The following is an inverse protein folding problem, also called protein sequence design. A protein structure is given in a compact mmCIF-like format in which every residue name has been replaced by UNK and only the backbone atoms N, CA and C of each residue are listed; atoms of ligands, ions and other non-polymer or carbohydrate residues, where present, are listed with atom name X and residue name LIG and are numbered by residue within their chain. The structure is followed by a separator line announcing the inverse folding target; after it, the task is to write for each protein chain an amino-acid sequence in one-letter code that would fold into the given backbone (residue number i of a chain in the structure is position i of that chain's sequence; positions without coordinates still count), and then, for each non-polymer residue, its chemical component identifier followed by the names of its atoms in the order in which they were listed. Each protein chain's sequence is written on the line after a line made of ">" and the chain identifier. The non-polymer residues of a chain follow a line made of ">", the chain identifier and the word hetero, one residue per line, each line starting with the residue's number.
data_IF_769492913517
#
_entry.id   IF_769492913517
#
_cell.length_a   1.000
_cell.length_b   1.000
_cell.length_c   1.000
_cell.angle_alpha   90.00
_cell.angle_beta   90.00
_cell.angle_gamma   90.00
#
_symmetry.space_group_name_H-M   'P 1'
#
loop_
_entity.id
_entity.type
_entity.pdbx_description
1 polymer ?
#
# COMPACT_ATOMS: atom_id res chain seq x y z
N UNK A 1 20.35 1.87 8.08
CA UNK A 1 18.96 1.64 8.07
C UNK A 1 18.38 2.70 8.40
N UNK A 2 17.04 3.18 7.64
CA UNK A 2 16.27 4.47 7.94
C UNK A 2 15.13 3.48 8.74
N UNK A 3 15.03 3.69 10.18
CA UNK A 3 14.27 2.67 11.13
C UNK A 3 12.80 3.20 10.91
N UNK A 4 12.64 4.52 9.95
CA UNK A 4 11.04 4.71 9.52
C UNK A 4 10.68 3.96 8.37
N UNK A 5 11.57 3.82 7.61
CA UNK A 5 11.34 2.76 6.29
C UNK A 5 11.15 1.53 6.76
N UNK A 6 12.24 0.98 7.60
CA UNK A 6 11.90 -0.77 8.08
C UNK A 6 10.83 -0.87 8.64
N UNK A 7 9.93 -0.15 9.25
CA UNK A 7 8.71 -0.19 10.18
C UNK A 7 7.83 -0.53 9.34
N UNK A 8 7.92 0.95 8.07
CA UNK A 8 7.11 1.05 6.94
C UNK A 8 7.01 -0.47 6.06
N UNK A 9 7.98 -1.42 5.75
CA UNK A 9 8.55 -2.26 4.95
C UNK A 9 7.66 -3.46 5.76
N UNK A 10 8.19 -3.85 7.13
CA UNK A 10 7.55 -4.50 7.66
C UNK A 10 5.94 -4.89 8.34
N UNK A 11 5.55 -3.16 8.18
CA UNK A 11 4.37 -3.44 8.28
C UNK A 11 2.90 -3.57 6.67
N UNK A 12 3.73 -3.10 5.87
CA UNK A 12 3.24 -3.47 4.42
C UNK A 12 3.34 -5.42 4.40
N UNK A 13 4.49 -5.96 4.80
CA UNK A 13 4.58 -7.61 4.78
C UNK A 13 3.61 -8.28 5.24
N UNK A 14 2.95 -7.29 6.94
CA UNK A 14 2.26 -8.14 7.72
C UNK A 14 0.86 -7.79 7.30
N UNK A 15 0.63 -6.65 6.22
CA UNK A 15 -0.75 -6.41 5.77
C UNK A 15 -1.43 -7.53 4.28
N UNK A 16 0.23 -7.61 4.00
CA UNK A 16 0.05 -8.48 2.66
C UNK A 16 -0.17 -9.87 3.13
N UNK A 17 0.07 -10.75 4.45
CA UNK A 17 -0.24 -11.64 4.84
C UNK A 17 -1.81 -11.80 4.97
N UNK A 18 -2.41 -10.57 5.75
CA UNK A 18 -3.74 -10.34 6.34
C UNK A 18 -4.43 -10.46 4.79
N UNK A 19 -4.40 -9.88 3.89
CA UNK A 19 -4.88 -9.80 2.57
C UNK A 19 -4.95 -10.86 1.88
N UNK A 20 -4.15 -11.72 2.31
CA UNK A 20 -4.04 -13.37 1.45
C UNK A 20 -4.80 -14.32 2.57
N UNK A 21 -4.94 -14.09 3.81
CA UNK A 21 -5.90 -14.54 4.21
C UNK A 21 -7.50 -14.36 4.68
N UNK A 22 -7.57 -12.94 4.36
CA UNK A 22 -8.89 -12.46 4.65
C UNK A 22 -9.91 -13.36 3.49
N UNK A 23 -11.16 -13.68 4.28
CA UNK A 23 -12.06 -14.64 3.46
C UNK A 23 -13.07 -13.46 2.82
N UNK A 24 -13.07 -12.38 3.29
CA UNK A 24 -14.23 -11.21 2.56
C UNK A 24 -13.23 -10.27 1.77
N UNK A 25 -14.01 -10.49 0.35
CA UNK A 25 -13.34 -9.37 -0.90
C UNK A 25 -12.76 -7.88 -0.28
N UNK A 26 -14.02 -7.55 0.58
CA UNK A 26 -13.66 -5.94 1.09
C UNK A 26 -12.30 -6.32 2.12
N UNK A 27 -12.47 -6.91 2.98
CA UNK A 27 -11.26 -7.15 3.61
C UNK A 27 -10.07 -7.17 3.16
N UNK A 28 -9.37 -8.07 2.27
CA UNK A 28 -8.65 -8.40 0.99
C UNK A 28 -8.14 -6.88 0.51
N UNK A 29 -8.84 -6.34 -0.09
CA UNK A 29 -8.77 -5.08 -0.64
C UNK A 29 -8.74 -3.83 0.06
N UNK A 30 -9.13 -4.03 1.57
CA UNK A 30 -8.75 -2.83 2.41
C UNK A 30 -6.93 -3.07 2.81
N UNK A 31 -6.76 -4.28 3.07
CA UNK A 31 -5.18 -4.69 3.57
C UNK A 31 -4.36 -4.39 2.31
N UNK A 32 -4.42 -4.86 1.09
CA UNK A 32 -4.21 -4.30 -0.24
C UNK A 32 -3.81 -2.59 -0.05
N UNK A 33 -4.70 -1.82 0.27
CA UNK A 33 -4.91 -0.50 0.23
C UNK A 33 -3.54 0.24 1.32
N UNK A 34 -3.50 -0.61 2.27
CA UNK A 34 -2.67 -0.53 3.72
C UNK A 34 -1.87 -0.83 3.22
N UNK A 35 -1.17 -1.73 2.32
CA UNK A 35 0.24 -2.66 1.89
C UNK A 35 0.89 -1.04 1.37
N UNK A 36 0.23 -0.85 0.25
CA UNK A 36 0.48 -0.10 -0.56
C UNK A 36 0.62 1.44 0.20
N UNK A 37 -0.17 1.92 0.78
CA UNK A 37 0.20 3.20 1.84
C UNK A 37 1.77 2.83 3.03
N UNK A 38 1.76 1.84 3.15
CA UNK A 38 3.15 1.67 4.27
C UNK A 38 4.32 1.24 3.13
N UNK A 39 4.14 0.84 1.87
CA UNK A 39 5.47 0.71 0.73
C UNK A 39 5.50 2.17 0.61
N UNK A 40 4.45 3.05 0.23
CA UNK A 40 4.79 4.71 -0.88
C UNK A 40 5.91 5.29 0.99
N UNK A 41 5.26 4.93 1.70
CA UNK A 41 5.95 5.49 2.79
C UNK A 41 7.40 5.10 2.76
N UNK A 42 7.59 3.69 2.95
CA UNK A 42 8.88 3.12 2.82
C UNK A 42 9.90 4.12 1.88
N UNK A 43 9.00 4.05 0.89
CA UNK A 43 9.74 4.84 -0.55
C UNK A 43 10.06 6.62 -1.03
N UNK A 44 9.32 6.63 -0.35
CA UNK A 44 8.66 8.49 -0.38
C UNK A 44 9.54 9.15 0.17
N UNK A 45 11.01 8.65 0.69
CA UNK A 45 12.37 9.17 1.00
C UNK A 45 13.32 9.35 -0.19
N UNK A 46 12.70 8.35 -1.48
CA UNK A 46 13.73 8.74 -2.58
C UNK A 46 12.99 8.39 -4.05
N UNK A 47 11.59 8.51 -4.20
CA UNK A 47 10.87 8.92 -5.04
C UNK A 47 10.26 9.74 -4.97
N UNK A 48 10.30 10.41 -6.05
CA UNK A 48 9.17 11.60 -6.38
C UNK A 48 7.77 10.58 -7.00
N UNK A 49 6.37 11.20 -6.29
CA UNK A 49 5.65 10.26 -6.05
C UNK A 49 4.99 10.00 -8.02
N UNK A 50 5.18 8.98 -7.70
CA UNK A 50 4.49 8.11 -8.66
C UNK A 50 3.32 9.13 -9.09
N UNK A 51 2.96 9.04 -10.08
CA UNK A 51 1.28 9.95 -10.78
C UNK A 51 0.27 9.21 -10.09
N UNK A 52 -1.18 10.10 -9.73
CA UNK A 52 -2.08 9.35 -9.00
C UNK A 52 -2.76 8.81 -9.94
N UNK A 53 -2.74 7.23 -9.35
CA UNK A 53 -3.38 6.22 -10.65
C UNK A 53 -4.54 7.01 -11.24
N UNK A 54 -4.83 7.03 -12.29
CA UNK A 54 -6.01 7.75 -13.00
C UNK A 54 -7.26 7.07 -12.40
N UNK A 55 -7.58 8.25 -11.97
CA UNK A 55 -9.27 8.27 -11.99
C UNK A 55 -9.62 8.61 -13.42
N UNK A 56 -9.95 7.25 -13.51
CA UNK A 56 -10.48 7.29 -14.93
C UNK A 56 -11.87 8.60 -15.29
N UNK A 57 -11.88 9.20 -15.75
CA UNK A 57 -12.91 10.13 -16.23
C UNK A 57 -13.31 9.81 -16.97
N UNK A 58 -14.26 8.45 -16.62
CA UNK A 58 -15.51 8.14 -18.13
C UNK A 58 -16.33 9.35 -17.45
N UNK A 59 -16.38 10.48 -18.35
CA UNK A 59 -17.56 11.57 -18.33
C UNK A 59 -18.19 11.41 -19.73
N UNK A 60 -19.01 11.78 -20.33
CA UNK A 60 -20.40 11.28 -20.94
C UNK A 60 -20.47 11.06 -22.40
#
# INVERSE_FOLDING_TARGET
>A
MDQEAGYHLQRAEAELRLAQEAIHPLAAKAHYCLAGYHLDRAYSGGIEKAPPHGKTDKAP
#
